data_IF_984526893432
#
_entry.id   IF_984526893432
#
_cell.length_a   1.000
_cell.length_b   1.000
_cell.length_c   1.000
_cell.angle_alpha   90.00
_cell.angle_beta   90.00
_cell.angle_gamma   90.00
#
_symmetry.space_group_name_H-M   'P 1'
#
loop_
_entity.id
_entity.type
_entity.pdbx_description
1 polymer ?
#
# COMPACT_ATOMS: atom_id res chain seq x y z
N UNK A 1 -35.07 -15.98 34.91
CA UNK A 1 -34.30 -14.92 34.19
C UNK A 1 -34.91 -14.02 33.52
N UNK A 2 -34.97 -12.91 34.48
CA UNK A 2 -35.66 -11.76 34.12
C UNK A 2 -34.53 -10.80 34.71
N UNK A 3 -33.77 -10.83 35.27
CA UNK A 3 -32.85 -9.62 35.61
C UNK A 3 -32.25 -8.86 34.30
N UNK A 4 -32.10 -9.48 33.58
CA UNK A 4 -31.61 -8.65 31.93
C UNK A 4 -32.38 -7.67 31.79
N UNK A 5 -33.80 -8.26 31.65
CA UNK A 5 -34.67 -7.61 30.63
C UNK A 5 -34.80 -6.18 31.76
N UNK A 6 -34.94 -6.05 32.71
CA UNK A 6 -35.01 -4.55 33.80
C UNK A 6 -34.28 -3.80 34.11
N UNK A 7 -32.37 -4.36 33.38
CA UNK A 7 -31.76 -3.67 33.20
C UNK A 7 -31.43 -2.69 31.96
N UNK A 8 -31.96 -3.56 30.58
CA UNK A 8 -32.21 -2.62 29.36
C UNK A 8 -33.02 -2.20 29.41
N UNK A 9 -34.24 -1.79 30.24
CA UNK A 9 -35.68 -1.08 29.91
C UNK A 9 -35.11 0.24 31.32
N UNK A 10 -34.47 -0.11 32.06
CA UNK A 10 -33.78 0.91 32.54
C UNK A 10 -33.09 1.91 32.19
N UNK A 11 -32.15 1.79 31.40
CA UNK A 11 -31.07 2.99 30.56
C UNK A 11 -31.84 3.84 30.00
N UNK A 12 -33.34 3.41 29.21
CA UNK A 12 -34.07 4.19 28.34
C UNK A 12 -34.83 5.53 28.35
N UNK A 13 -35.00 6.07 29.94
CA UNK A 13 -35.10 7.25 30.25
C UNK A 13 -34.25 8.06 31.05
N UNK A 14 -33.50 8.46 30.57
CA UNK A 14 -32.59 9.05 30.68
C UNK A 14 -32.63 10.63 29.72
N UNK A 15 -32.94 12.07 30.10
CA UNK A 15 -33.35 12.70 29.41
C UNK A 15 -32.08 13.07 27.93
N UNK A 16 -30.83 13.14 28.68
CA UNK A 16 -29.22 12.89 27.91
C UNK A 16 -29.05 12.00 26.48
N UNK A 17 -30.17 11.30 26.45
CA UNK A 17 -29.95 10.12 25.87
C UNK A 17 -30.54 10.23 24.19
N UNK A 18 -32.08 10.85 24.38
CA UNK A 18 -32.66 11.42 23.57
C UNK A 18 -32.30 12.65 22.68
N UNK A 19 -31.45 13.07 23.14
CA UNK A 19 -30.71 14.61 22.23
C UNK A 19 -29.63 14.20 21.43
N UNK A 20 -29.25 12.61 21.43
CA UNK A 20 -28.32 12.33 20.59
C UNK A 20 -28.87 11.82 19.58
N UNK A 21 -30.17 11.35 19.77
CA UNK A 21 -30.60 10.70 18.59
C UNK A 21 -31.27 11.54 17.22
N UNK A 22 -31.45 12.87 17.48
CA UNK A 22 -31.74 13.27 16.63
C UNK A 22 -31.09 14.49 15.46
N UNK A 23 -29.74 13.84 16.06
CA UNK A 23 -28.97 14.95 15.19
C UNK A 23 -28.36 14.04 13.88
N UNK A 24 -29.21 14.23 12.53
CA UNK A 24 -28.38 13.98 11.29
C UNK A 24 -27.31 13.59 11.31
N UNK A 25 -26.14 14.14 11.58
CA UNK A 25 -25.25 14.66 11.35
C UNK A 25 -24.72 13.35 11.93
N UNK A 26 -24.90 12.38 13.30
CA UNK A 26 -24.67 11.61 13.71
C UNK A 26 -25.30 10.27 13.29
N UNK A 27 -26.04 10.47 12.89
CA UNK A 27 -26.75 9.08 12.10
C UNK A 27 -25.84 8.89 11.09
N UNK A 28 -25.40 10.05 9.95
CA UNK A 28 -24.73 10.23 9.36
C UNK A 28 -23.33 9.51 8.76
N UNK A 29 -22.72 10.03 9.81
CA UNK A 29 -21.82 9.53 10.69
C UNK A 29 -21.42 8.11 10.80
N UNK A 30 -22.25 7.46 11.32
CA UNK A 30 -22.69 6.36 11.97
C UNK A 30 -22.41 4.86 10.91
N UNK A 31 -23.70 5.51 9.82
CA UNK A 31 -23.90 5.01 8.39
C UNK A 31 -22.24 4.76 7.60
N UNK A 32 -21.63 6.01 8.01
CA UNK A 32 -20.09 6.05 6.82
C UNK A 32 -19.36 5.25 7.58
N UNK A 33 -19.49 5.22 8.80
CA UNK A 33 -18.20 3.90 9.53
C UNK A 33 -18.96 2.87 9.60
N UNK A 34 -20.50 2.72 9.17
CA UNK A 34 -20.37 0.95 9.25
C UNK A 34 -20.39 0.92 7.28
N UNK A 35 -19.86 1.27 6.69
CA UNK A 35 -19.39 1.14 5.30
C UNK A 35 -17.72 0.72 5.28
N UNK A 36 -17.14 0.39 6.38
CA UNK A 36 -15.93 0.62 5.88
C UNK A 36 -15.20 -0.26 7.16
N UNK A 37 -15.87 -1.68 6.64
CA UNK A 37 -15.70 -2.80 7.75
C UNK A 37 -14.14 -4.17 7.29
N UNK A 38 -13.29 -2.95 6.88
CA UNK A 38 -12.18 -3.86 6.56
C UNK A 38 -10.93 -3.33 7.34
N UNK A 39 -11.05 -2.23 8.47
CA UNK A 39 -10.09 -1.90 9.01
C UNK A 39 -10.16 -1.72 10.69
N UNK A 40 -11.42 -2.57 10.92
CA UNK A 40 -11.50 -2.49 12.79
C UNK A 40 -11.23 -3.88 13.48
N UNK A 41 -10.56 -4.88 12.56
CA UNK A 41 -9.71 -6.19 13.25
C UNK A 41 -8.62 -5.84 13.44
N UNK A 42 -7.51 -4.71 12.98
CA UNK A 42 -6.36 -4.04 13.06
C UNK A 42 -6.46 -3.32 13.91
N UNK A 43 -7.51 -2.85 14.68
CA UNK A 43 -7.88 -1.56 15.78
C UNK A 43 -7.75 -1.86 17.23
N UNK A 44 -8.60 -3.32 17.41
CA UNK A 44 -8.58 -3.62 18.69
C UNK A 44 -8.12 -4.45 19.57
N UNK A 45 -6.85 -4.76 18.76
CA UNK A 45 -5.86 -6.15 19.10
C UNK A 45 -5.19 -5.37 19.90
N UNK A 46 -4.60 -3.84 19.30
CA UNK A 46 -3.83 -3.12 19.53
C UNK A 46 -4.11 -2.26 21.12
N UNK A 47 -4.85 -2.01 21.43
CA UNK A 47 -5.16 -1.81 23.02
C UNK A 47 -5.35 -2.50 23.93
N UNK A 48 -5.32 -3.92 24.15
CA UNK A 48 -5.59 -5.09 24.70
C UNK A 48 -4.29 -5.84 25.38
N UNK A 49 -3.04 -5.13 23.99
CA UNK A 49 -1.55 -5.70 24.47
C UNK A 49 -1.35 -4.36 25.27
N UNK A 50 -1.40 -3.23 24.82
CA UNK A 50 -1.21 -1.78 26.16
C UNK A 50 -1.59 -1.98 27.26
N UNK A 51 -2.87 -2.84 27.76
CA UNK A 51 -3.24 -2.25 29.12
C UNK A 51 -2.60 -3.71 29.58
N UNK A 52 -2.43 -4.91 29.43
CA UNK A 52 -2.03 -6.17 30.09
C UNK A 52 -0.37 -5.80 30.21
N UNK A 53 0.72 -4.50 29.23
CA UNK A 53 2.01 -4.41 29.74
C UNK A 53 1.96 -3.39 31.04
N UNK A 54 0.58 -2.90 31.49
CA UNK A 54 0.77 -2.01 31.95
C UNK A 54 0.44 -2.20 34.04
N UNK A 55 0.11 -3.64 34.19
CA UNK A 55 -0.08 -3.88 35.16
C UNK A 55 0.60 -4.63 35.61
N UNK A 56 1.89 -4.97 35.46
CA UNK A 56 3.50 -6.11 35.45
C UNK A 56 4.48 -5.38 36.55
N UNK A 57 4.41 -4.17 36.78
CA UNK A 57 5.32 -3.35 37.22
C UNK A 57 5.38 -3.02 38.63
N UNK A 58 4.03 -3.89 39.35
CA UNK A 58 4.67 -3.55 40.85
C UNK A 58 4.93 -4.52 41.69
N UNK A 59 5.97 -4.30 42.85
CA UNK A 59 6.62 -5.43 43.32
C UNK A 59 8.43 -5.52 43.23
N UNK A 60 9.15 -4.63 42.64
CA UNK A 60 10.65 -5.27 42.67
C UNK A 60 10.99 -4.24 43.81
N UNK A 61 12.24 -4.78 45.15
CA UNK A 61 12.90 -4.18 45.69
C UNK A 61 13.87 -3.16 45.49
N UNK A 62 14.19 -2.11 46.49
CA UNK A 62 15.77 -0.96 45.84
C UNK A 62 16.50 -1.39 45.62
N UNK A 63 16.99 -0.94 44.51
CA UNK A 63 18.74 -1.27 44.00
C UNK A 63 19.26 -1.29 44.96
N UNK A 64 20.53 -1.43 44.91
CA UNK A 64 21.72 -1.31 45.83
C UNK A 64 22.69 0.13 44.57
N UNK A 65 22.88 1.17 44.90
CA UNK A 65 24.06 2.48 44.14
C UNK A 65 25.13 1.93 43.50
N UNK A 66 25.01 1.00 42.32
CA UNK A 66 25.67 0.51 41.35
C UNK A 66 26.46 2.05 40.90
N UNK A 67 27.65 2.12 40.56
CA UNK A 67 28.72 3.19 40.23
C UNK A 67 28.14 3.54 38.39
N UNK A 68 28.04 4.59 38.28
CA UNK A 68 27.91 5.27 36.82
C UNK A 68 29.23 4.62 36.09
N UNK A 69 28.64 3.64 35.05
CA UNK A 69 29.57 3.41 34.26
C UNK A 69 29.23 4.36 32.87
N UNK A 70 30.50 4.84 32.43
CA UNK A 70 30.68 5.72 31.37
C UNK A 70 29.96 4.72 29.98
N UNK A 71 28.65 5.14 29.62
CA UNK A 71 28.21 4.17 28.82
C UNK A 71 29.04 5.07 28.00
N UNK A 72 29.83 4.72 26.77
CA UNK A 72 30.49 5.40 25.67
C UNK A 72 29.64 5.18 24.70
N UNK A 73 29.65 6.99 23.90
CA UNK A 73 28.73 6.76 23.04
C UNK A 73 29.15 5.79 21.98
N UNK A 74 28.23 4.75 21.23
CA UNK A 74 28.75 4.32 19.96
C UNK A 74 28.87 5.38 18.82
N UNK A 75 30.02 5.29 18.49
CA UNK A 75 30.67 5.80 17.96
C UNK A 75 29.34 5.55 16.18
N UNK A 76 28.73 6.33 16.18
CA UNK A 76 27.88 5.98 14.62
C UNK A 76 29.25 5.57 13.41
N UNK A 77 29.18 4.67 12.98
CA UNK A 77 30.46 4.85 11.64
C UNK A 77 29.76 6.07 10.71
N UNK A 78 31.05 6.90 10.85
CA UNK A 78 31.03 8.01 9.94
C UNK A 78 31.28 7.48 8.23
N UNK A 79 30.07 7.06 7.57
CA UNK A 79 29.86 7.43 5.91
C UNK A 79 30.95 8.50 5.89
N UNK A 80 31.64 7.53 4.58
CA UNK A 80 32.39 8.72 4.49
C UNK A 80 31.37 9.70 3.19
N UNK A 81 31.42 11.20 3.65
CA UNK A 81 30.79 12.33 3.42
C UNK A 81 31.10 12.36 1.82
N UNK A 82 29.73 11.83 0.90
CA UNK A 82 29.75 12.02 -0.27
C UNK A 82 29.62 13.52 -0.69
N UNK A 83 29.85 14.22 -1.63
CA UNK A 83 29.27 15.28 -2.15
C UNK A 83 28.43 15.57 -2.43
N UNK A 84 27.69 16.24 -2.22
CA UNK A 84 26.03 16.34 -2.59
C UNK A 84 25.49 16.34 -4.12
N UNK A 85 26.88 16.27 -4.85
CA UNK A 85 26.63 16.02 -6.50
C UNK A 85 26.96 14.49 -6.66
N UNK A 86 27.94 13.74 -5.75
CA UNK A 86 27.84 12.31 -6.23
C UNK A 86 26.68 11.57 -5.50
N UNK A 87 26.03 12.42 -3.96
CA UNK A 87 24.86 11.78 -3.96
C UNK A 87 23.87 11.79 -5.00
N UNK A 88 23.65 13.48 -5.32
CA UNK A 88 22.32 12.81 -6.49
C UNK A 88 22.91 11.85 -7.72
N UNK A 89 24.06 11.89 -7.87
CA UNK A 89 24.49 11.19 -9.10
C UNK A 89 24.42 9.14 -8.50
N UNK A 90 24.61 8.79 -7.34
CA UNK A 90 24.42 7.64 -7.44
C UNK A 90 22.65 7.16 -6.60
N UNK A 91 21.84 8.61 -6.27
CA UNK A 91 20.60 8.13 -6.16
C UNK A 91 20.16 7.86 -7.50
N UNK A 92 20.07 8.65 -8.61
CA UNK A 92 19.81 8.95 -10.02
C UNK A 92 20.03 7.41 -10.33
N UNK A 93 21.55 7.11 -10.46
CA UNK A 93 21.88 5.60 -10.95
C UNK A 93 21.26 3.89 -10.53
N UNK A 94 21.35 4.47 -8.78
CA UNK A 94 20.34 3.77 -8.15
C UNK A 94 18.80 3.14 -8.53
N UNK A 95 18.41 4.61 -8.87
CA UNK A 95 16.53 4.44 -8.92
C UNK A 95 16.96 3.77 -10.79
N UNK A 96 17.75 4.34 -11.00
CA UNK A 96 17.61 3.72 -13.08
C UNK A 96 18.03 1.89 -12.67
N UNK A 97 19.27 1.94 -12.11
CA UNK A 97 19.39 -0.15 -11.87
C UNK A 97 17.92 -0.61 -11.60
N UNK A 98 17.74 -0.38 -9.88
CA UNK A 98 16.17 -0.66 -9.50
C UNK A 98 15.32 -0.68 -11.14
N UNK A 99 15.00 0.15 -11.79
CA UNK A 99 14.25 0.21 -12.64
C UNK A 99 14.21 -0.56 -13.50
N UNK A 100 15.71 -0.93 -14.23
CA UNK A 100 16.19 -1.32 -14.86
C UNK A 100 16.54 -3.51 -14.47
N UNK A 101 16.61 -3.83 -13.16
CA UNK A 101 16.45 -5.04 -12.92
C UNK A 101 15.48 -5.30 -12.38
N UNK A 102 14.93 -4.88 -11.68
CA UNK A 102 13.00 -5.23 -11.04
C UNK A 102 12.20 -5.13 -12.11
N UNK A 103 11.93 -4.26 -12.87
CA UNK A 103 11.09 -3.70 -13.14
C UNK A 103 10.54 -3.88 -14.89
N UNK A 104 11.95 -3.80 -15.69
CA UNK A 104 11.70 -3.72 -16.98
C UNK A 104 11.43 -5.58 -17.38
N UNK A 105 12.61 -6.40 -16.95
CA UNK A 105 11.89 -7.92 -16.96
C UNK A 105 10.48 -8.94 -17.06
N UNK A 106 10.45 -7.62 -15.58
CA UNK A 106 8.76 -8.38 -15.08
C UNK A 106 8.28 -8.10 -16.13
N UNK A 107 8.02 -6.44 -16.46
CA UNK A 107 7.03 -5.63 -17.56
C UNK A 107 6.90 -6.63 -18.73
N UNK A 108 7.91 -6.59 -19.89
CA UNK A 108 8.17 -7.26 -20.73
C UNK A 108 7.64 -8.84 -20.87
N UNK A 109 7.99 -9.51 -19.59
CA UNK A 109 6.70 -11.28 -19.35
C UNK A 109 5.77 -10.51 -19.06
N UNK A 110 5.27 -10.04 -18.85
CA UNK A 110 3.67 -9.63 -18.48
C UNK A 110 2.93 -8.80 -19.65
N UNK A 111 3.84 -7.98 -20.82
CA UNK A 111 3.64 -7.67 -21.56
C UNK A 111 3.30 -9.00 -23.15
N UNK A 112 4.40 -9.67 -23.03
CA UNK A 112 4.06 -10.89 -23.78
C UNK A 112 3.04 -12.04 -23.16
N UNK A 113 2.90 -12.11 -22.17
CA UNK A 113 1.97 -12.85 -21.66
C UNK A 113 0.28 -12.19 -21.89
N UNK A 114 0.16 -10.86 -21.83
CA UNK A 114 -0.87 -10.32 -22.29
C UNK A 114 -0.91 -10.85 -23.80
N UNK A 115 0.26 -10.47 -24.66
CA UNK A 115 0.34 -10.43 -26.45
C UNK A 115 -0.57 -12.15 -26.53
N UNK A 116 0.27 -13.13 -26.08
CA UNK A 116 -0.26 -14.86 -26.30
C UNK A 116 -1.67 -14.62 -25.59
N UNK A 117 -2.18 -13.93 -24.94
CA UNK A 117 -3.59 -14.00 -24.44
C UNK A 117 -4.72 -13.83 -25.40
N UNK A 118 -4.05 -12.45 -25.80
CA UNK A 118 -4.76 -12.15 -27.45
C UNK A 118 -4.66 -12.60 -28.40
N UNK A 119 -3.75 -13.41 -28.66
CA UNK A 119 -3.46 -14.17 -29.99
C UNK A 119 -4.27 -15.09 -29.66
N UNK A 120 -4.53 -16.19 -28.56
CA UNK A 120 -5.39 -17.12 -28.29
C UNK A 120 -6.63 -17.18 -29.08
N UNK A 121 -6.97 -17.95 -30.44
CA UNK A 121 -8.55 -17.63 -30.97
C UNK A 121 -9.42 -18.10 -29.50
N UNK A 122 -10.58 -17.37 -29.19
CA UNK A 122 -11.09 -18.24 -28.49
C UNK A 122 -12.20 -18.99 -28.23
N UNK A 123 -11.88 -20.03 -27.03
CA UNK A 123 -12.85 -21.07 -27.75
C UNK A 123 -14.31 -21.16 -28.06
N UNK A 124 -15.05 -21.96 -28.79
CA UNK A 124 -16.52 -22.01 -28.94
C UNK A 124 -17.17 -21.81 -27.68
N UNK A 125 -18.05 -20.92 -27.83
CA UNK A 125 -18.95 -20.82 -26.67
C UNK A 125 -20.09 -21.68 -26.22
N UNK A 126 -19.31 -22.98 -25.27
CA UNK A 126 -20.22 -23.88 -24.66
C UNK A 126 -21.39 -23.74 -23.87
N UNK A 127 -22.47 -23.57 -23.98
CA UNK A 127 -23.82 -23.18 -23.25
C UNK A 127 -23.59 -24.51 -22.05
N UNK A 128 -22.62 -24.13 -21.19
CA UNK A 128 -23.23 -25.21 -19.75
C UNK A 128 -22.48 -24.50 -18.24
N UNK A 129 -23.00 -24.24 -17.69
CA UNK A 129 -23.01 -24.42 -15.84
C UNK A 129 -22.68 -24.00 -15.30
N UNK A 130 -23.19 -23.40 -13.84
CA UNK A 130 -22.63 -22.38 -12.97
C UNK A 130 -21.54 -22.33 -12.12
N UNK A 131 -20.45 -23.46 -11.98
CA UNK A 131 -19.34 -23.66 -11.26
C UNK A 131 -18.39 -23.29 -11.62
N UNK A 132 -18.14 -22.96 -13.22
CA UNK A 132 -16.87 -22.60 -13.59
C UNK A 132 -16.45 -20.79 -13.69
N UNK A 133 -17.16 -20.58 -13.18
CA UNK A 133 -17.18 -18.68 -12.95
C UNK A 133 -16.34 -17.71 -11.36
N UNK A 134 -15.53 -18.71 -10.90
CA UNK A 134 -14.59 -18.19 -10.12
C UNK A 134 -13.36 -18.34 -10.64
N UNK A 135 -13.12 -19.14 -11.24
CA UNK A 135 -11.42 -19.89 -11.46
C UNK A 135 -11.07 -18.57 -13.00
N UNK A 136 -12.22 -18.60 -13.77
CA UNK A 136 -11.94 -17.09 -14.88
C UNK A 136 -11.80 -15.90 -14.44
N UNK A 137 -12.73 -15.78 -13.41
CA UNK A 137 -12.65 -14.09 -12.35
C UNK A 137 -11.19 -14.39 -11.92
N UNK A 138 -10.70 -15.00 -11.35
CA UNK A 138 -9.60 -14.71 -11.11
C UNK A 138 -8.10 -14.52 -11.53
N UNK A 139 -7.96 -15.05 -12.54
CA UNK A 139 -7.30 -14.72 -13.89
C UNK A 139 -7.16 -13.88 -14.50
N UNK A 140 -9.00 -13.45 -15.14
CA UNK A 140 -8.59 -11.89 -15.48
C UNK A 140 -8.28 -10.95 -14.66
N UNK A 141 -8.63 -10.88 -13.29
CA UNK A 141 -8.49 -10.22 -11.99
C UNK A 141 -6.52 -9.72 -11.88
N UNK A 142 -6.14 -10.92 -12.53
CA UNK A 142 -4.76 -11.26 -12.58
C UNK A 142 -3.97 -9.98 -13.31
N UNK A 143 -4.54 -9.76 -14.52
CA UNK A 143 -3.82 -8.38 -15.52
C UNK A 143 -4.09 -7.86 -15.05
N UNK A 144 -5.00 -7.23 -14.49
CA UNK A 144 -5.93 -6.11 -13.92
C UNK A 144 -4.57 -5.49 -12.91
N UNK A 145 -4.88 -6.31 -11.88
CA UNK A 145 -3.96 -6.49 -10.57
C UNK A 145 -2.15 -6.24 -11.04
N UNK A 146 -1.50 -6.57 -11.91
CA UNK A 146 -0.64 -6.43 -12.47
C UNK A 146 -0.17 -5.31 -12.95
N UNK A 147 -1.17 -4.78 -14.25
CA UNK A 147 -1.44 -3.53 -14.43
C UNK A 147 -0.72 -2.17 -13.57
N UNK A 148 -1.92 -2.34 -12.84
CA UNK A 148 -1.87 -1.49 -11.53
C UNK A 148 -0.66 -1.06 -10.62
N UNK A 149 -0.20 -2.68 -10.62
CA UNK A 149 1.25 -2.62 -9.90
C UNK A 149 2.21 -2.19 -10.55
N UNK A 150 2.70 -2.33 -11.56
CA UNK A 150 3.67 -1.75 -12.54
C UNK A 150 3.16 -0.21 -12.73
N UNK A 151 2.15 0.17 -13.46
CA UNK A 151 1.69 1.42 -13.62
C UNK A 151 2.24 2.25 -11.76
N UNK A 152 1.61 1.54 -10.45
CA UNK A 152 1.93 2.36 -9.40
C UNK A 152 3.54 2.40 -9.08
N UNK A 153 3.85 1.40 -9.33
CA UNK A 153 5.70 1.70 -9.23
C UNK A 153 6.29 2.16 -10.14
N UNK A 154 6.36 2.19 -11.34
CA UNK A 154 6.57 3.27 -12.17
C UNK A 154 6.38 4.62 -11.73
N UNK A 155 5.31 4.90 -11.48
CA UNK A 155 4.93 6.53 -10.86
C UNK A 155 5.65 6.82 -9.46
N UNK A 156 5.77 6.05 -8.25
CA UNK A 156 6.96 6.36 -6.91
C UNK A 156 8.27 6.23 -7.57
N UNK A 157 8.72 5.67 -8.77
CA UNK A 157 9.70 5.75 -9.65
C UNK A 157 10.10 7.22 -9.88
N UNK A 158 9.05 7.87 -10.56
CA UNK A 158 9.26 9.03 -11.08
C UNK A 158 9.11 10.07 -9.91
N UNK A 159 8.63 9.98 -8.79
CA UNK A 159 7.98 11.00 -7.73
C UNK A 159 9.68 10.50 -6.94
N UNK A 160 10.57 9.32 -6.46
CA UNK A 160 11.57 9.28 -5.96
C UNK A 160 12.98 10.22 -6.81
N UNK A 161 12.66 10.16 -8.47
CA UNK A 161 13.59 11.05 -9.51
C UNK A 161 13.21 12.24 -9.32
N UNK A 162 12.29 13.15 -9.18
CA UNK A 162 11.76 14.09 -9.18
C UNK A 162 12.19 14.97 -7.37
N UNK A 163 12.34 14.07 -6.05
CA UNK A 163 13.10 14.36 -5.24
C UNK A 163 14.21 14.54 -5.19
N UNK A 164 15.16 14.12 -6.31
CA UNK A 164 16.77 13.90 -6.23
C UNK A 164 16.75 15.85 -6.09
N UNK A 165 17.55 15.99 -5.51
CA UNK A 165 18.24 17.77 -5.12
C UNK A 165 19.27 17.68 -6.18
N UNK A 166 19.18 18.66 -7.33
CA UNK A 166 20.62 18.70 -8.02
C UNK A 166 20.55 20.56 -7.82
N UNK A 167 21.96 20.16 -7.23
CA UNK A 167 22.83 21.45 -6.81
C UNK A 167 22.87 22.24 -8.23
N UNK A 168 22.17 22.46 -9.37
CA UNK A 168 22.67 23.29 -10.53
C UNK A 168 23.55 22.88 -11.67
N UNK A 169 24.07 21.32 -11.59
CA UNK A 169 24.56 20.79 -12.04
C UNK A 169 24.10 20.15 -13.65
N UNK A 170 24.20 20.83 -14.49
CA UNK A 170 23.74 20.67 -15.90
C UNK A 170 23.62 19.14 -16.36
N UNK A 171 24.63 18.78 -16.33
CA UNK A 171 25.02 17.16 -16.63
C UNK A 171 23.69 15.77 -15.78
N UNK A 172 23.73 16.42 -14.13
CA UNK A 172 23.24 15.72 -13.59
C UNK A 172 21.20 15.58 -13.80
N UNK A 173 21.18 17.37 -14.24
CA UNK A 173 20.08 17.40 -14.99
C UNK A 173 19.65 17.16 -16.37
N UNK A 174 20.57 16.83 -17.20
CA UNK A 174 20.21 15.60 -18.45
C UNK A 174 20.15 14.68 -17.97
N UNK A 175 20.84 13.66 -16.88
CA UNK A 175 20.73 12.44 -16.96
C UNK A 175 19.84 12.14 -16.28
N UNK A 176 18.87 13.40 -15.11
CA UNK A 176 17.77 12.76 -14.67
C UNK A 176 16.53 12.78 -15.80
N UNK A 177 16.84 13.99 -16.49
CA UNK A 177 15.49 13.82 -17.45
C UNK A 177 15.57 12.72 -18.54
N UNK A 178 17.06 11.87 -19.07
CA UNK A 178 17.06 10.87 -19.16
C UNK A 178 16.32 9.81 -19.12
N UNK A 179 16.88 9.59 -17.67
CA UNK A 179 15.88 8.82 -16.53
C UNK A 179 14.48 8.62 -17.07
N UNK A 180 13.82 9.84 -16.25
CA UNK A 180 12.60 9.98 -16.58
C UNK A 180 12.11 9.57 -17.46
N UNK A 181 12.19 10.48 -18.67
CA UNK A 181 11.88 9.84 -19.69
C UNK A 181 12.00 7.96 -20.51
N UNK A 182 13.13 7.59 -20.57
CA UNK A 182 13.30 5.96 -20.08
C UNK A 182 11.77 5.67 -19.53
N UNK A 183 11.67 6.03 -18.10
CA UNK A 183 9.97 5.25 -17.43
C UNK A 183 9.03 5.77 -17.91
N UNK A 184 9.09 6.69 -18.31
CA UNK A 184 7.87 7.77 -19.24
C UNK A 184 7.19 7.06 -20.62
N UNK A 185 8.48 6.18 -21.31
CA UNK A 185 8.37 5.57 -22.30
C UNK A 185 7.49 3.78 -22.32
N UNK A 186 8.21 3.14 -20.77
CA UNK A 186 7.68 2.34 -20.37
C UNK A 186 6.08 2.52 -19.80
N UNK A 187 5.76 4.07 -19.12
CA UNK A 187 4.36 4.15 -19.07
C UNK A 187 3.70 3.83 -19.81
N UNK A 188 3.70 4.94 -21.12
CA UNK A 188 3.25 4.73 -22.55
C UNK A 188 2.96 3.03 -23.10
N UNK A 189 4.41 2.38 -22.84
CA UNK A 189 3.89 1.50 -23.51
C UNK A 189 2.99 0.30 -22.81
N UNK A 190 2.63 0.60 -21.54
CA UNK A 190 2.22 -0.24 -20.75
C UNK A 190 0.79 0.28 -20.71
N UNK A 191 0.43 1.49 -21.35
CA UNK A 191 -0.97 2.18 -20.95
C UNK A 191 -1.50 2.04 -22.54
N UNK A 192 -0.52 1.55 -23.55
CA UNK A 192 -0.87 1.36 -24.68
C UNK A 192 -1.65 -0.06 -25.09
N UNK A 193 -1.56 -1.29 -23.82
CA UNK A 193 -2.24 -2.25 -23.46
C UNK A 193 -3.42 -2.33 -22.87
N UNK A 194 -3.48 -0.84 -22.15
CA UNK A 194 -4.68 -0.92 -20.68
C UNK A 194 -5.92 -1.20 -22.09
N UNK A 195 -6.44 -0.93 -22.77
CA UNK A 195 -7.43 -0.77 -23.79
C UNK A 195 -7.47 -2.81 -24.27
N UNK A 196 -6.52 -3.63 -24.18
CA UNK A 196 -6.65 -4.73 -24.52
C UNK A 196 -6.91 -5.54 -23.65
N UNK A 197 -6.09 -4.99 -22.35
CA UNK A 197 -6.04 -5.82 -21.05
C UNK A 197 -8.09 -5.34 -20.30
N UNK A 198 -8.49 -4.37 -20.46
CA UNK A 198 -9.87 -3.74 -20.56
C UNK A 198 -10.62 -5.01 -21.28
N UNK A 199 -10.64 -5.17 -22.55
CA UNK A 199 -11.46 -6.35 -23.55
C UNK A 199 -11.25 -7.62 -22.74
N UNK A 200 -9.99 -7.83 -22.16
CA UNK A 200 -9.60 -9.21 -22.00
C UNK A 200 -10.86 -9.24 -20.27
N UNK A 201 -10.66 -8.17 -19.65
CA UNK A 201 -11.55 -8.24 -18.39
C UNK A 201 -12.86 -8.06 -18.69
N UNK A 202 -13.65 -7.18 -19.61
CA UNK A 202 -14.74 -7.50 -19.99
C UNK A 202 -15.81 -8.08 -20.80
N UNK A 203 -15.11 -8.93 -21.78
CA UNK A 203 -15.73 -9.57 -22.54
C UNK A 203 -16.08 -11.25 -22.40
N UNK A 204 -15.90 -11.23 -20.37
CA UNK A 204 -16.45 -12.18 -19.94
C UNK A 204 -18.13 -11.90 -18.85
N UNK A 205 -18.69 -10.61 -19.08
CA UNK A 205 -20.25 -10.23 -19.13
C UNK A 205 -21.00 -10.71 -20.00
#
# INVERSE_FOLDING_TARGET
MNQLQDLINSVGKSSAAQTVLQNEHVRNAWHAIQKNESWLLYGSLSLAVALLVSMSFVAQPKPKKRKRSKRSKLQKPEQPKLSPEQQAQQDIDAILRDFETNYVPEMDKYIEAVEQEIAKPSPPKRKSKKSAKKADASYKQKYEYQYLYFNESLLKLLMKLDSVEIHDSQDLRAKRKQCIKTIQSYLKKLDSYKPEIDKLTKKGL
#
